data_IF_466891267456
#
_entry.id   IF_466891267456
#
_cell.length_a   1.000
_cell.length_b   1.000
_cell.length_c   1.000
_cell.angle_alpha   90.00
_cell.angle_beta   90.00
_cell.angle_gamma   90.00
#
_symmetry.space_group_name_H-M   'P 1'
#
loop_
_entity.id
_entity.type
_entity.pdbx_description
1 polymer ?
#
# COMPACT_ATOMS: atom_id res chain seq x y z
N UNK A 1 56.04 -34.01 71.94
CA UNK A 1 55.09 -34.68 71.22
C UNK A 1 53.68 -33.22 71.18
N UNK A 2 53.37 -33.16 69.43
CA UNK A 2 52.49 -32.89 68.67
C UNK A 2 52.23 -31.39 69.35
N UNK A 3 51.89 -30.39 68.55
CA UNK A 3 51.91 -30.54 67.06
C UNK A 3 51.60 -29.12 66.47
N UNK A 4 50.86 -29.12 64.96
CA UNK A 4 50.82 -28.15 64.22
C UNK A 4 50.09 -26.63 64.28
N UNK A 5 50.41 -26.05 63.12
CA UNK A 5 49.07 -24.69 62.32
C UNK A 5 48.73 -24.11 62.82
N UNK A 6 47.96 -22.69 62.33
CA UNK A 6 48.73 -22.23 61.56
C UNK A 6 47.82 -20.59 61.72
N UNK A 7 48.12 -19.48 60.54
CA UNK A 7 47.88 -18.47 61.20
C UNK A 7 46.54 -18.09 60.47
N UNK A 8 45.52 -17.82 61.49
CA UNK A 8 43.59 -17.24 60.50
C UNK A 8 43.97 -16.46 60.16
N UNK A 9 43.80 -16.08 59.06
CA UNK A 9 43.58 -15.10 58.36
C UNK A 9 42.42 -14.14 58.11
N UNK A 10 41.72 -12.76 58.57
CA UNK A 10 40.57 -12.90 58.58
C UNK A 10 39.92 -12.01 57.08
N UNK A 11 38.90 -12.52 56.89
CA UNK A 11 38.10 -12.71 55.60
C UNK A 11 37.78 -10.94 55.23
N UNK A 12 37.89 -10.22 54.12
CA UNK A 12 37.58 -8.92 53.56
C UNK A 12 36.19 -9.62 52.33
N UNK A 13 35.34 -9.38 52.81
CA UNK A 13 33.90 -9.52 52.52
C UNK A 13 33.68 -8.30 51.15
N UNK A 14 33.66 -8.20 49.93
CA UNK A 14 33.78 -7.10 49.33
C UNK A 14 32.89 -7.68 48.68
N UNK A 15 31.39 -7.45 48.39
CA UNK A 15 30.38 -7.63 47.61
C UNK A 15 30.47 -6.50 46.48
N UNK A 16 30.98 -7.00 45.54
CA UNK A 16 30.29 -6.40 44.07
C UNK A 16 28.74 -7.20 43.63
N UNK A 17 28.58 -6.29 43.74
CA UNK A 17 27.23 -6.44 42.98
C UNK A 17 27.37 -6.00 41.48
N UNK A 18 27.59 -7.47 40.60
CA UNK A 18 27.47 -7.33 39.44
C UNK A 18 25.80 -7.11 38.90
N UNK A 19 25.56 -5.29 38.28
CA UNK A 19 24.09 -5.43 37.94
C UNK A 19 24.65 -5.96 36.31
N UNK A 20 24.32 -7.19 35.90
CA UNK A 20 23.96 -7.52 34.71
C UNK A 20 22.74 -7.04 33.93
N UNK A 21 22.99 -5.27 33.39
CA UNK A 21 22.03 -5.04 32.56
C UNK A 21 22.01 -5.97 31.27
N UNK A 22 20.90 -7.02 31.58
CA UNK A 22 20.72 -8.21 30.50
C UNK A 22 19.98 -7.08 29.40
N UNK A 23 20.24 -6.35 28.09
CA UNK A 23 20.26 -5.93 27.22
C UNK A 23 18.71 -6.69 26.86
N UNK A 24 17.68 -6.01 27.43
CA UNK A 24 16.22 -6.91 27.13
C UNK A 24 16.01 -6.27 25.29
N UNK A 25 16.01 -6.85 24.63
CA UNK A 25 16.08 -6.53 23.01
C UNK A 25 14.60 -6.29 22.73
N UNK A 26 14.59 -5.45 21.74
CA UNK A 26 13.83 -4.48 20.90
C UNK A 26 11.92 -4.80 20.64
N UNK A 27 11.94 -5.82 22.30
CA UNK A 27 10.26 -5.86 21.74
C UNK A 27 9.15 -4.86 22.28
N UNK A 28 9.79 -3.67 22.65
CA UNK A 28 8.55 -2.81 22.66
C UNK A 28 8.91 -1.17 21.49
N UNK A 29 9.18 -1.76 20.21
CA UNK A 29 9.46 -0.53 19.20
C UNK A 29 8.32 -0.41 18.21
N UNK A 30 7.55 -1.70 17.98
CA UNK A 30 6.75 -1.70 16.88
C UNK A 30 5.23 -1.30 17.31
N UNK A 31 5.08 -1.53 18.41
CA UNK A 31 3.97 -1.03 19.35
C UNK A 31 3.89 1.23 19.83
N UNK A 32 5.38 1.10 19.33
CA UNK A 32 5.28 2.81 20.21
C UNK A 32 5.05 3.18 18.59
N UNK A 33 5.67 2.35 17.48
CA UNK A 33 4.86 3.03 16.18
C UNK A 33 4.12 3.25 16.09
N UNK A 34 3.35 1.78 16.26
CA UNK A 34 1.56 1.65 15.93
C UNK A 34 0.97 3.12 16.25
N UNK A 35 1.33 2.83 17.91
CA UNK A 35 0.36 4.28 18.32
C UNK A 35 0.96 5.54 18.06
N UNK A 36 2.35 5.72 17.52
CA UNK A 36 2.33 6.96 16.88
C UNK A 36 1.87 7.53 15.56
N UNK A 37 1.37 6.14 14.74
CA UNK A 37 0.79 5.82 13.52
C UNK A 37 -0.81 6.36 13.69
N UNK A 38 -1.32 6.19 15.15
CA UNK A 38 -2.43 5.89 15.46
C UNK A 38 -3.04 7.42 15.31
N UNK A 39 -4.38 7.04 14.67
CA UNK A 39 -5.21 8.56 14.27
C UNK A 39 -6.51 8.41 15.15
N UNK A 40 -6.54 9.27 16.46
CA UNK A 40 -7.67 9.01 17.19
C UNK A 40 -9.33 9.54 16.36
N UNK A 41 -8.99 10.39 15.74
CA UNK A 41 -10.43 11.06 14.87
C UNK A 41 -9.41 12.26 14.09
N UNK A 42 -10.28 12.09 12.97
CA UNK A 42 -10.05 13.35 11.83
C UNK A 42 -11.00 14.33 11.85
N UNK A 43 -10.30 15.41 11.69
CA UNK A 43 -11.38 16.71 11.72
C UNK A 43 -12.74 16.78 11.02
N UNK A 44 -13.64 17.37 11.58
CA UNK A 44 -14.88 17.73 11.48
C UNK A 44 -15.95 16.15 11.79
N UNK A 45 -15.35 15.32 12.11
CA UNK A 45 -15.56 13.51 12.52
C UNK A 45 -16.58 14.01 13.89
N UNK A 46 -17.83 13.97 13.76
CA UNK A 46 -19.04 13.91 14.59
C UNK A 46 -19.49 12.48 15.18
N UNK A 47 -19.11 11.85 14.68
CA UNK A 47 -18.95 10.07 15.29
C UNK A 47 -18.04 9.35 15.97
N UNK A 48 -18.63 8.52 16.65
CA UNK A 48 -17.54 7.46 17.01
C UNK A 48 -17.14 6.30 16.03
N UNK A 49 -16.01 5.97 15.57
CA UNK A 49 -15.47 5.20 14.97
C UNK A 49 -15.23 3.61 15.61
N UNK A 50 -15.92 2.44 15.42
CA UNK A 50 -15.74 1.24 16.27
C UNK A 50 -14.63 0.58 15.90
N UNK A 51 -13.61 1.02 14.84
CA UNK A 51 -12.44 0.43 14.45
C UNK A 51 -11.57 1.09 14.54
N UNK A 52 -9.87 0.67 14.87
CA UNK A 52 -8.55 1.73 14.65
C UNK A 52 -8.46 2.05 13.32
N UNK A 53 -7.70 3.06 13.22
CA UNK A 53 -6.88 3.38 11.73
C UNK A 53 -5.77 4.15 12.24
N UNK A 54 -5.00 3.62 11.42
CA UNK A 54 -3.71 4.22 11.06
C UNK A 54 -2.62 5.31 10.19
N UNK A 55 -2.31 6.13 10.25
CA UNK A 55 -1.72 6.68 9.04
C UNK A 55 -0.36 7.14 9.72
N UNK A 56 0.30 7.10 8.47
CA UNK A 56 2.15 7.63 8.49
C UNK A 56 3.02 7.48 7.00
N UNK A 57 4.06 7.35 7.77
CA UNK A 57 5.25 7.06 6.22
C UNK A 57 5.95 6.13 6.78
N UNK A 58 6.27 5.20 5.60
CA UNK A 58 7.34 3.86 5.27
C UNK A 58 8.29 4.18 4.13
N UNK A 59 9.33 4.49 4.52
CA UNK A 59 10.76 5.08 3.71
C UNK A 59 11.11 4.06 3.11
N UNK A 60 10.83 4.16 1.66
CA UNK A 60 11.21 2.93 0.67
C UNK A 60 12.51 2.92 0.00
N UNK A 61 13.05 3.87 0.33
CA UNK A 61 14.42 4.64 -0.13
C UNK A 61 15.50 5.22 0.68
N UNK A 62 16.58 4.86 1.71
CA UNK A 62 17.04 5.80 2.16
C UNK A 62 18.01 6.84 1.60
N UNK A 63 18.44 6.49 0.35
CA UNK A 63 19.75 7.48 -0.33
C UNK A 63 18.51 7.84 -1.11
N UNK A 64 17.71 8.09 -1.39
CA UNK A 64 16.99 8.98 -2.32
C UNK A 64 16.07 10.05 -1.08
N UNK A 65 16.16 9.34 -0.09
CA UNK A 65 14.96 10.12 1.29
C UNK A 65 13.30 9.81 0.68
N UNK A 66 13.01 8.79 0.16
CA UNK A 66 11.53 8.29 -0.18
C UNK A 66 11.07 7.51 0.65
N UNK A 67 9.91 8.21 0.60
CA UNK A 67 9.08 7.35 1.43
C UNK A 67 7.19 7.30 1.41
N UNK A 68 6.56 6.74 0.87
CA UNK A 68 5.32 6.48 0.69
C UNK A 68 4.65 6.52 2.06
N UNK A 69 3.11 7.75 2.01
CA UNK A 69 2.24 7.65 2.92
C UNK A 69 1.46 6.47 2.68
N UNK A 70 0.94 6.03 3.98
CA UNK A 70 -0.28 5.17 3.82
C UNK A 70 -1.07 5.47 4.84
N UNK A 71 -2.81 5.20 4.63
CA UNK A 71 -3.90 5.18 5.63
C UNK A 71 -3.94 3.86 6.35
N UNK A 72 -4.21 3.12 6.69
CA UNK A 72 -4.38 1.72 7.29
C UNK A 72 -6.15 1.62 8.32
N UNK A 73 -6.79 0.81 7.67
CA UNK A 73 -8.45 0.67 8.58
C UNK A 73 -8.48 -0.45 9.13
N UNK A 74 -8.92 -0.63 10.45
CA UNK A 74 -8.89 -2.05 10.99
C UNK A 74 -10.53 -2.32 10.44
N UNK A 75 -10.46 -3.79 10.50
CA UNK A 75 -11.78 -4.59 10.51
C UNK A 75 -12.88 -3.55 11.35
N UNK A 76 -14.12 -3.19 11.01
CA UNK A 76 -14.81 -2.88 12.00
C UNK A 76 -15.70 -3.78 12.79
N UNK A 77 -15.68 -5.54 12.61
CA UNK A 77 -16.16 -6.12 13.55
C UNK A 77 -14.42 -7.45 13.32
N UNK A 78 -14.20 -8.04 14.58
CA UNK A 78 -13.37 -9.11 14.61
C UNK A 78 -11.96 -8.58 13.46
N UNK A 79 -11.37 -7.51 13.79
CA UNK A 79 -10.11 -7.32 12.75
C UNK A 79 -9.14 -8.64 12.60
N UNK A 80 -8.82 -9.31 13.74
CA UNK A 80 -7.98 -10.41 13.93
C UNK A 80 -8.28 -11.70 13.39
N UNK A 81 -9.59 -11.94 12.68
CA UNK A 81 -9.88 -12.58 11.64
C UNK A 81 -10.09 -12.37 10.49
N UNK A 82 -10.08 -10.75 9.93
CA UNK A 82 -10.33 -10.18 8.44
C UNK A 82 -8.86 -10.59 7.90
N UNK A 83 -9.22 -10.73 6.79
CA UNK A 83 -7.82 -10.83 5.65
C UNK A 83 -7.63 -9.11 5.64
N UNK A 84 -6.37 -8.88 4.96
CA UNK A 84 -5.75 -7.89 5.03
C UNK A 84 -5.88 -7.34 3.04
N UNK A 85 -6.14 -6.24 2.87
CA UNK A 85 -6.37 -6.01 1.66
C UNK A 85 -5.73 -4.68 1.28
N UNK A 86 -5.29 -4.45 0.22
CA UNK A 86 -4.06 -3.18 -0.26
C UNK A 86 -4.87 -2.70 -1.18
N UNK A 87 -5.33 -1.23 -1.35
CA UNK A 87 -6.01 -0.70 -2.69
C UNK A 87 -4.96 -0.02 -3.22
N UNK A 88 -5.15 0.11 -4.12
CA UNK A 88 -4.23 1.21 -5.21
C UNK A 88 -5.16 1.65 -6.01
N UNK A 89 -5.24 3.31 -6.18
CA UNK A 89 -5.96 3.54 -7.44
C UNK A 89 -4.42 3.91 -8.57
N UNK A 90 -4.94 3.78 -9.73
CA UNK A 90 -4.17 4.52 -10.91
C UNK A 90 -3.94 5.46 -11.23
N UNK A 91 -4.53 6.18 -12.16
CA UNK A 91 -3.78 7.41 -12.87
C UNK A 91 -2.84 7.54 -14.50
N UNK A 92 -1.66 6.79 -14.49
CA UNK A 92 -1.11 6.96 -13.08
C UNK A 92 -0.76 7.87 -12.14
N UNK A 93 -0.22 8.23 -10.93
CA UNK A 93 -0.52 9.11 -10.02
C UNK A 93 -1.59 9.64 -9.25
N UNK A 94 -2.64 9.24 -9.62
CA UNK A 94 -3.91 9.33 -8.69
C UNK A 94 -3.30 9.03 -7.49
N UNK A 95 -4.07 9.51 -6.33
CA UNK A 95 -4.15 9.37 -4.92
C UNK A 95 -4.82 8.54 -4.38
N UNK A 96 -4.35 7.71 -3.59
CA UNK A 96 -5.34 6.01 -2.87
C UNK A 96 -6.15 6.92 -2.06
N UNK A 97 -5.72 7.71 -1.17
CA UNK A 97 -6.32 8.34 -0.14
C UNK A 97 -7.34 9.51 -0.79
N UNK A 98 -6.85 10.31 -1.83
CA UNK A 98 -8.22 10.97 -2.40
C UNK A 98 -9.41 10.41 -2.93
N UNK A 99 -8.65 9.16 -3.77
CA UNK A 99 -10.33 8.70 -4.33
C UNK A 99 -10.64 6.97 -3.44
N UNK A 100 -9.86 6.45 -3.51
CA UNK A 100 -10.03 4.78 -2.45
C UNK A 100 -10.56 5.29 -0.99
N UNK A 101 -9.95 6.46 -0.37
CA UNK A 101 -10.09 6.77 1.00
C UNK A 101 -11.60 7.37 0.89
N UNK A 102 -11.62 8.79 0.14
CA UNK A 102 -12.42 9.67 0.46
C UNK A 102 -13.49 9.55 -0.57
N UNK A 103 -13.60 8.66 -1.39
CA UNK A 103 -15.00 8.55 -2.29
C UNK A 103 -15.12 7.50 -3.37
N UNK A 104 -15.14 6.49 -2.69
CA UNK A 104 -14.93 5.39 -3.20
C UNK A 104 -15.19 4.12 -1.42
N UNK A 105 -14.34 3.02 -1.20
CA UNK A 105 -14.80 1.90 -0.63
C UNK A 105 -14.11 2.01 0.88
N UNK A 106 -13.77 3.57 0.94
CA UNK A 106 -13.18 3.93 2.65
C UNK A 106 -14.47 3.88 3.64
N UNK A 107 -13.60 3.84 4.66
CA UNK A 107 -15.13 4.15 5.70
C UNK A 107 -15.48 5.88 6.08
N UNK A 108 -14.85 6.53 5.18
CA UNK A 108 -15.32 8.15 5.63
C UNK A 108 -15.05 8.56 4.30
N UNK A 109 -16.14 9.41 3.87
CA UNK A 109 -16.68 10.45 2.86
C UNK A 109 -16.38 11.77 3.58
N UNK A 110 -15.88 12.46 2.71
CA UNK A 110 -15.89 14.46 2.73
C UNK A 110 -17.35 14.56 2.69
N UNK A 111 -17.66 15.23 3.83
CA UNK A 111 -18.73 15.92 3.34
C UNK A 111 -18.50 17.25 2.22
N UNK A 112 -19.69 17.87 1.56
CA UNK A 112 -20.32 18.41 0.78
C UNK A 112 -18.92 19.96 0.86
N UNK A 113 -19.20 20.07 2.35
CA UNK A 113 -18.63 21.61 2.08
C UNK A 113 -17.11 21.48 2.74
N UNK A 114 -16.62 20.10 2.99
CA UNK A 114 -14.90 20.15 2.69
C UNK A 114 -14.89 19.96 4.31
N UNK A 115 -15.74 20.29 5.35
CA UNK A 115 -15.49 20.15 6.57
C UNK A 115 -15.65 19.40 7.68
N UNK A 116 -15.67 18.39 7.20
CA UNK A 116 -15.98 17.16 8.34
C UNK A 116 -15.95 15.81 7.43
N UNK A 117 -16.50 14.66 8.28
CA UNK A 117 -16.97 13.29 7.22
C UNK A 117 -18.28 12.91 8.06
N UNK A 118 -18.92 11.98 6.70
CA UNK A 118 -19.89 11.24 7.35
C UNK A 118 -19.32 9.52 6.94
N UNK A 119 -19.59 8.54 7.83
CA UNK A 119 -19.83 7.08 7.60
C UNK A 119 -20.31 6.52 6.49
N UNK A 120 -19.32 5.90 5.79
CA UNK A 120 -19.65 4.86 4.32
C UNK A 120 -20.21 3.76 5.07
N UNK A 121 -21.86 3.47 4.81
CA UNK A 121 -22.49 2.20 5.33
C UNK A 121 -22.24 0.84 4.38
N UNK A 122 -21.66 0.96 3.41
CA UNK A 122 -21.09 0.23 1.98
C UNK A 122 -19.54 0.36 2.11
N UNK A 123 -18.68 0.53 3.38
CA UNK A 123 -17.15 0.49 3.46
C UNK A 123 -16.62 -1.16 3.13
N UNK A 124 -15.69 -1.28 2.40
CA UNK A 124 -15.07 -2.23 2.73
C UNK A 124 -14.36 -3.05 3.72
N UNK A 125 -13.95 -2.08 4.65
CA UNK A 125 -13.63 -2.05 6.12
C UNK A 125 -14.72 -3.22 6.93
N UNK A 126 -16.43 -2.99 6.33
CA UNK A 126 -16.69 -4.35 7.23
C UNK A 126 -16.28 -5.53 7.24
N UNK A 127 -15.50 -5.81 5.97
CA UNK A 127 -15.14 -7.36 5.70
C UNK A 127 -13.65 -7.47 5.76
N UNK A 128 -12.92 -6.53 5.74
CA UNK A 128 -11.42 -6.48 5.76
C UNK A 128 -10.80 -5.43 6.45
N UNK A 129 -9.36 -6.03 6.67
CA UNK A 129 -8.86 -4.64 7.22
C UNK A 129 -7.93 -4.11 5.90
N UNK A 130 -8.17 -2.31 5.26
CA UNK A 130 -7.57 -2.08 4.63
C UNK A 130 -7.00 -1.19 4.70
N UNK A 131 -5.68 -1.16 3.70
CA UNK A 131 -4.96 -0.59 3.60
C UNK A 131 -4.81 -0.14 2.17
N UNK A 132 -4.48 1.81 2.31
CA UNK A 132 -4.38 2.54 1.34
C UNK A 132 -2.92 2.99 1.14
N UNK A 133 -2.26 2.80 -0.11
CA UNK A 133 -1.56 3.55 -0.09
C UNK A 133 -1.36 4.60 -1.26
N UNK A 134 -0.73 5.83 -1.36
CA UNK A 134 -0.34 6.79 -2.07
C UNK A 134 1.01 6.18 -2.40
N UNK A 135 0.60 5.82 -3.52
CA UNK A 135 2.19 5.37 -4.74
C UNK A 135 2.27 5.39 -6.14
N UNK A 136 2.93 5.67 -6.81
CA UNK A 136 4.77 6.00 -6.41
C UNK A 136 4.79 7.38 -5.73
N UNK A 137 6.08 7.82 -5.48
CA UNK A 137 6.53 8.61 -4.70
C UNK A 137 6.55 10.06 -5.32
N UNK A 138 5.76 11.11 -4.84
CA UNK A 138 5.31 12.46 -5.44
C UNK A 138 3.20 12.59 -5.48
N UNK A 139 2.95 11.27 -5.46
CA UNK A 139 1.49 11.03 -5.17
C UNK A 139 1.17 11.21 -3.82
N UNK A 140 0.15 12.50 -3.42
CA UNK A 140 -0.74 12.55 -2.58
C UNK A 140 0.25 13.16 -1.66
N UNK A 141 0.45 12.24 -0.44
CA UNK A 141 1.17 12.78 0.48
C UNK A 141 2.40 12.19 0.85
N UNK A 142 3.09 10.97 -0.41
CA UNK A 142 4.11 10.47 -0.58
C UNK A 142 5.39 11.46 -0.97
N UNK A 143 6.56 10.89 -0.93
CA UNK A 143 7.42 12.20 -1.03
C UNK A 143 8.99 11.54 -1.23
N UNK A 144 9.73 12.50 -1.91
CA UNK A 144 11.26 12.18 -2.23
C UNK A 144 11.88 13.31 -2.12
N UNK A 145 12.69 13.23 -1.27
CA UNK A 145 13.99 14.21 -1.21
C UNK A 145 14.58 14.44 -2.55
N UNK A 146 14.61 13.41 -3.56
CA UNK A 146 15.35 13.74 -4.97
C UNK A 146 14.20 13.85 -5.63
N UNK A 147 14.10 15.02 -5.98
CA UNK A 147 12.87 15.56 -6.62
C UNK A 147 12.96 15.21 -8.13
N UNK A 148 14.08 14.68 -8.85
CA UNK A 148 14.27 14.06 -9.91
C UNK A 148 13.25 12.54 -10.43
N UNK A 149 12.78 11.96 -9.04
CA UNK A 149 12.65 10.22 -8.75
C UNK A 149 10.86 11.11 -9.21
N UNK A 150 10.12 12.33 -9.41
CA UNK A 150 9.00 12.38 -9.42
C UNK A 150 8.71 12.15 -11.36
N UNK A 151 9.63 12.65 -11.84
CA UNK A 151 9.49 12.55 -13.41
C UNK A 151 10.59 11.30 -13.81
N UNK A 152 11.01 10.54 -12.90
CA UNK A 152 11.62 9.15 -13.28
C UNK A 152 10.53 8.20 -12.56
N UNK A 153 9.42 8.41 -12.30
CA UNK A 153 8.40 7.29 -11.84
C UNK A 153 8.16 6.17 -13.46
N UNK A 154 8.06 4.79 -13.36
CA UNK A 154 8.03 3.65 -13.81
C UNK A 154 7.38 2.57 -13.18
N UNK A 155 6.77 1.53 -13.49
CA UNK A 155 6.15 0.10 -13.62
C UNK A 155 7.16 -0.20 -12.65
N UNK A 156 8.63 -0.92 -13.11
CA UNK A 156 9.47 -1.80 -12.31
C UNK A 156 9.36 -1.16 -11.00
N UNK A 157 10.09 0.60 -10.88
CA UNK A 157 10.09 1.15 -9.50
C UNK A 157 9.25 1.27 -8.89
N UNK A 158 7.90 1.25 -9.43
CA UNK A 158 6.62 1.77 -8.52
C UNK A 158 6.36 -0.33 -7.83
N UNK A 159 6.45 -1.18 -8.56
CA UNK A 159 6.51 -2.42 -8.08
C UNK A 159 7.38 -2.87 -6.78
N UNK A 160 8.72 -2.15 -7.43
CA UNK A 160 9.43 -2.38 -6.40
C UNK A 160 9.79 -1.61 -4.82
N UNK A 161 9.38 -0.49 -4.97
CA UNK A 161 9.34 0.18 -4.03
C UNK A 161 7.47 -0.07 -2.81
N UNK A 162 6.80 -0.44 -3.96
CA UNK A 162 5.66 -0.66 -3.00
C UNK A 162 5.93 -2.30 -2.48
N UNK A 163 6.89 -3.21 -3.20
CA UNK A 163 7.09 -4.39 -2.23
C UNK A 163 7.93 -4.04 -0.94
N UNK A 164 8.92 -3.02 -0.82
CA UNK A 164 9.76 -2.54 -0.05
C UNK A 164 9.24 -2.41 0.75
N UNK A 165 8.17 -1.25 0.30
CA UNK A 165 6.77 -0.55 2.21
C UNK A 165 6.36 -1.74 2.34
N UNK A 166 5.63 -2.83 1.64
CA UNK A 166 4.60 -3.74 2.26
C UNK A 166 5.47 -4.96 3.28
N UNK A 167 6.88 -5.45 3.22
CA UNK A 167 7.95 -5.55 4.16
C UNK A 167 8.07 -5.05 5.13
N UNK A 168 8.30 -3.52 4.76
CA UNK A 168 8.56 -2.74 6.33
C UNK A 168 7.65 -2.58 7.24
N UNK A 169 6.54 -1.87 6.56
CA UNK A 169 5.19 -2.54 7.16
C UNK A 169 5.06 -3.31 7.55
N UNK A 170 4.95 -4.81 7.24
CA UNK A 170 4.73 -5.56 8.14
C UNK A 170 5.71 -5.82 9.38
N UNK A 171 6.97 -5.38 9.35
CA UNK A 171 7.92 -5.19 10.47
C UNK A 171 7.16 -4.40 11.44
N UNK A 172 6.15 -3.11 11.09
CA UNK A 172 5.95 -2.22 12.25
C UNK A 172 4.02 -2.50 12.27
N UNK A 173 3.81 -3.99 11.47
CA UNK A 173 2.17 -4.32 11.83
C UNK A 173 2.71 -6.20 11.61
N UNK A 174 3.46 -6.27 12.60
CA UNK A 174 3.35 -7.98 12.91
C UNK A 174 2.62 -9.20 12.65
N UNK A 175 1.26 -8.55 13.43
CA UNK A 175 0.50 -9.18 13.60
C UNK A 175 -0.57 -9.50 12.55
N UNK A 176 0.27 -8.72 11.29
CA UNK A 176 -0.78 -9.09 10.27
C UNK A 176 0.05 -10.01 9.02
N UNK A 177 1.53 -10.53 9.64
CA UNK A 177 1.75 -11.47 9.04
C UNK A 177 1.93 -12.87 8.94
N UNK A 178 1.94 -13.20 7.58
CA UNK A 178 1.30 -14.15 7.03
C UNK A 178 -1.00 -14.50 7.05
N UNK A 179 -1.13 -13.24 7.31
CA UNK A 179 -2.52 -12.92 7.18
C UNK A 179 -3.05 -13.26 5.75
N UNK A 180 -4.19 -13.63 5.31
CA UNK A 180 -4.20 -13.88 3.64
C UNK A 180 -4.51 -12.52 3.13
N UNK A 181 -3.74 -12.03 2.12
CA UNK A 181 -3.67 -10.65 2.02
C UNK A 181 -3.97 -10.69 0.06
N UNK A 182 -4.45 -9.49 0.13
CA UNK A 182 -5.36 -9.40 -1.59
C UNK A 182 -4.49 -7.93 -1.81
N UNK A 183 -4.33 -8.30 -3.60
CA UNK A 183 -4.22 -6.46 -3.82
C UNK A 183 -5.27 -6.62 -4.59
N UNK A 184 -5.56 -5.09 -4.10
CA UNK A 184 -7.03 -4.78 -5.06
C UNK A 184 -6.43 -3.03 -5.72
N UNK A 185 -7.27 -2.31 -6.84
CA UNK A 185 -7.08 -1.39 -7.04
C UNK A 185 -7.73 -1.22 -8.25
N UNK A 186 -7.88 0.15 -9.00
CA UNK A 186 -8.38 0.52 -10.01
C UNK A 186 -7.47 1.22 -11.27
N UNK A 187 -8.50 1.32 -12.27
CA UNK A 187 -7.62 2.26 -13.52
C UNK A 187 -6.19 1.58 -14.00
N UNK A 188 -5.42 2.57 -13.92
CA UNK A 188 -3.40 2.63 -14.33
C UNK A 188 -2.69 1.40 -13.19
N UNK A 189 -3.75 0.94 -12.12
CA UNK A 189 -3.24 0.19 -10.88
C UNK A 189 -3.73 -1.45 -11.64
N UNK A 190 -4.44 -1.54 -12.72
CA UNK A 190 -4.14 -2.98 -13.53
C UNK A 190 -2.71 -3.19 -13.86
N UNK A 191 -1.88 -2.09 -14.41
CA UNK A 191 -0.43 -2.48 -14.18
C UNK A 191 0.42 -2.39 -12.42
N UNK A 192 -0.06 -1.50 -11.89
CA UNK A 192 0.86 -1.97 -10.55
C UNK A 192 0.40 -3.36 -9.96
N UNK A 193 -0.88 -3.45 -9.90
CA UNK A 193 -1.33 -4.88 -9.09
C UNK A 193 -0.62 -5.90 -9.49
N UNK A 194 -0.80 -6.53 -10.65
CA UNK A 194 -0.18 -7.50 -11.02
C UNK A 194 1.30 -7.59 -10.81
N UNK A 195 1.95 -6.57 -11.45
CA UNK A 195 3.70 -6.28 -11.09
C UNK A 195 3.84 -6.44 -10.18
N UNK A 196 3.10 -5.73 -8.58
CA UNK A 196 3.55 -6.01 -7.33
C UNK A 196 3.13 -7.41 -7.30
N UNK A 197 2.43 -7.97 -7.38
CA UNK A 197 1.80 -9.46 -7.60
C UNK A 197 3.04 -10.33 -8.14
N UNK A 198 3.67 -10.12 -8.78
CA UNK A 198 4.83 -10.97 -9.39
C UNK A 198 6.02 -10.32 -8.77
N UNK A 199 5.97 -9.17 -8.12
CA UNK A 199 7.08 -9.22 -7.39
C UNK A 199 7.09 -9.75 -6.11
N UNK A 200 6.29 -9.87 -5.73
CA UNK A 200 6.24 -10.37 -3.94
C UNK A 200 6.48 -12.63 -4.64
N UNK A 201 5.71 -12.47 -5.73
CA UNK A 201 5.92 -14.26 -5.94
C UNK A 201 7.72 -14.32 -5.91
N UNK A 202 8.40 -13.64 -6.92
CA UNK A 202 9.72 -13.62 -6.97
C UNK A 202 10.43 -12.99 -5.98
N UNK A 203 10.02 -12.49 -5.06
CA UNK A 203 10.80 -12.13 -3.63
C UNK A 203 10.61 -13.44 -2.67
N UNK A 204 9.52 -14.24 -2.59
CA UNK A 204 9.35 -15.74 -2.04
C UNK A 204 10.45 -16.69 -2.59
N UNK A 205 10.53 -16.53 -3.75
CA UNK A 205 10.90 -17.99 -4.78
C UNK A 205 12.66 -17.59 -4.36
N UNK A 206 12.73 -16.24 -4.18
CA UNK A 206 14.39 -15.74 -4.13
C UNK A 206 15.01 -15.75 -2.54
N UNK A 207 14.08 -15.76 -1.63
CA UNK A 207 14.67 -15.54 0.17
C UNK A 207 13.65 -16.56 0.71
N UNK A 208 12.66 -17.34 0.19
CA UNK A 208 11.98 -18.25 1.29
C UNK A 208 11.18 -17.90 2.05
N UNK A 209 11.20 -15.98 2.03
CA UNK A 209 10.36 -15.32 2.80
C UNK A 209 8.83 -15.55 2.80
N UNK A 210 7.92 -16.43 3.15
CA UNK A 210 6.19 -16.27 2.79
C UNK A 210 5.63 -15.07 3.87
N UNK A 211 6.51 -14.45 4.49
CA UNK A 211 5.56 -13.10 5.68
C UNK A 211 4.20 -12.61 4.77
N UNK A 212 4.36 -12.60 3.55
CA UNK A 212 3.35 -11.96 2.32
C UNK A 212 2.24 -13.04 1.99
N UNK A 213 1.45 -13.28 2.38
CA UNK A 213 0.62 -14.39 2.30
C UNK A 213 -0.57 -14.32 1.41
N UNK A 214 -0.05 -13.26 -0.01
CA UNK A 214 -0.65 -13.41 -0.84
C UNK A 214 -1.84 -14.29 -1.14
N UNK A 215 -2.88 -14.15 -1.64
CA UNK A 215 -4.15 -15.22 -1.73
C UNK A 215 -4.43 -14.73 -3.45
N UNK A 216 -4.55 -13.77 -3.65
CA UNK A 216 -4.96 -13.44 -5.28
C UNK A 216 -4.69 -11.57 -4.89
N UNK A 217 -5.39 -11.70 -6.44
CA UNK A 217 -5.80 -9.90 -6.39
C UNK A 217 -6.98 -9.64 -7.42
N UNK A 218 -7.68 -8.56 -7.39
CA UNK A 218 -8.32 -8.15 -8.27
C UNK A 218 -8.09 -6.70 -8.66
N UNK A 219 -8.69 -6.43 -9.93
CA UNK A 219 -8.29 -4.89 -11.07
C UNK A 219 -9.67 -4.66 -11.30
N UNK A 220 -10.40 -3.13 -11.03
CA UNK A 220 -11.35 -2.55 -11.91
C UNK A 220 -10.94 -1.66 -12.51
N UNK A 221 -11.62 -1.87 -13.49
CA UNK A 221 -11.44 -0.85 -14.52
C UNK A 221 -12.88 -0.93 -15.43
N UNK A 222 -13.67 0.40 -15.54
CA UNK A 222 -14.79 0.87 -15.64
C UNK A 222 -14.68 -0.15 -17.88
N UNK A 223 -13.64 -0.15 -18.36
CA UNK A 223 -14.00 -0.97 -19.63
C UNK A 223 -13.47 -2.32 -19.43
N UNK A 224 -12.64 -2.65 -18.60
CA UNK A 224 -12.08 -4.12 -18.34
C UNK A 224 -13.10 -4.63 -18.04
N UNK A 225 -14.03 -5.59 -17.93
CA UNK A 225 -15.05 -6.92 -17.62
C UNK A 225 -14.21 -7.47 -17.09
N UNK A 226 -14.29 -7.91 -15.46
CA UNK A 226 -14.28 -9.08 -15.01
C UNK A 226 -13.02 -10.26 -15.59
N UNK A 227 -11.52 -9.93 -15.31
CA UNK A 227 -10.37 -10.21 -15.20
C UNK A 227 -10.27 -11.31 -14.28
N UNK A 228 -11.60 -12.48 -14.00
CA UNK A 228 -11.31 -13.21 -13.65
C UNK A 228 -11.22 -14.47 -14.40
N UNK A 229 -9.85 -15.23 -14.84
CA UNK A 229 -9.73 -16.83 -15.13
C UNK A 229 -9.05 -16.74 -16.71
N UNK A 230 -7.60 -16.38 -16.32
CA UNK A 230 -6.74 -17.60 -17.31
C UNK A 230 -6.13 -16.96 -18.69
N UNK A 231 -4.97 -16.78 -18.91
CA UNK A 231 -4.31 -16.51 -20.18
C UNK A 231 -5.33 -16.93 -21.13
N UNK A 232 -5.35 -15.65 -22.17
CA UNK A 232 -5.28 -15.52 -23.75
C UNK A 232 -5.78 -14.39 -24.22
N UNK A 233 -5.05 -13.16 -24.42
CA UNK A 233 -5.20 -12.23 -25.80
C UNK A 233 -6.17 -11.34 -25.70
N UNK A 234 -4.90 -10.11 -25.32
CA UNK A 234 -5.49 -8.60 -25.69
C UNK A 234 -6.50 -8.57 -26.83
N UNK A 235 -7.82 -8.26 -26.60
CA UNK A 235 -8.55 -7.08 -27.43
C UNK A 235 -9.92 -6.93 -26.76
N UNK A 236 -9.62 -5.40 -26.33
CA UNK A 236 -11.36 -4.78 -25.42
C UNK A 236 -11.14 -3.72 -25.20
N UNK A 237 -10.63 -2.46 -26.15
CA UNK A 237 -10.99 -1.24 -25.85
C UNK A 237 -12.28 -0.67 -27.17
N UNK A 238 -12.14 -1.15 -28.16
CA UNK A 238 -13.05 -0.51 -29.71
C UNK A 238 -14.07 -1.13 -29.44
N UNK A 239 -14.87 -1.95 -28.89
CA UNK A 239 -16.18 -2.59 -29.18
C UNK A 239 -17.26 -1.96 -28.18
N UNK A 240 -17.05 -1.15 -26.99
CA UNK A 240 -17.81 -0.34 -26.20
C UNK A 240 -18.18 0.82 -27.26
N UNK A 241 -17.28 1.76 -27.65
CA UNK A 241 -17.43 2.69 -28.44
C UNK A 241 -18.28 3.24 -29.64
N UNK A 242 -18.67 1.74 -29.96
CA UNK A 242 -19.43 1.67 -31.44
C UNK A 242 -20.98 1.42 -30.94
N UNK A 243 -21.28 1.46 -29.24
CA UNK A 243 -22.39 0.53 -28.58
C UNK A 243 -23.23 1.89 -28.06
N UNK A 244 -22.06 2.49 -27.78
CA UNK A 244 -21.96 3.82 -27.19
C UNK A 244 -21.91 4.65 -28.17
N UNK A 245 -23.09 5.62 -28.96
CA UNK A 245 -22.65 6.79 -29.69
C UNK A 245 -21.23 7.73 -29.32
N UNK A 246 -20.47 7.54 -29.17
CA UNK A 246 -19.31 8.36 -28.23
C UNK A 246 -18.61 9.37 -29.86
N UNK A 247 -18.37 8.45 -30.86
CA UNK A 247 -17.05 8.37 -31.91
C UNK A 247 -18.21 8.16 -33.13
N UNK A 248 -17.39 8.88 -33.97
CA UNK A 248 -17.97 9.08 -36.15
C UNK A 248 -17.54 7.76 -36.38
N UNK A 249 -18.40 7.31 -37.27
CA UNK A 249 -17.55 6.75 -38.14
C UNK A 249 -16.24 6.91 -38.92
N UNK A 250 -16.20 7.81 -38.71
CA UNK A 250 -14.66 8.23 -39.44
C UNK A 250 -13.56 8.83 -38.08
N UNK A 251 -14.08 9.07 -37.19
CA UNK A 251 -13.09 9.13 -35.56
C UNK A 251 -12.29 7.51 -35.59
N UNK A 252 -13.37 6.34 -35.47
CA UNK A 252 -13.19 4.92 -35.46
C UNK A 252 -11.60 4.63 -36.30
N UNK A 253 -12.12 5.13 -37.44
CA UNK A 253 -11.43 4.66 -38.98
C UNK A 253 -9.48 5.32 -38.29
N UNK A 254 -9.80 6.62 -38.08
CA UNK A 254 -8.26 7.08 -37.78
C UNK A 254 -7.69 6.53 -36.34
N UNK A 255 -8.36 5.72 -35.28
CA UNK A 255 -8.42 5.59 -34.20
C UNK A 255 -8.02 3.86 -34.32
N UNK A 256 -6.76 3.63 -35.49
CA UNK A 256 -5.58 2.46 -35.78
C UNK A 256 -4.76 2.72 -35.33
N UNK A 257 -4.83 2.67 -33.53
CA UNK A 257 -3.83 2.26 -32.82
C UNK A 257 -3.16 1.20 -32.36
N UNK A 258 -2.63 0.08 -33.38
CA UNK A 258 -2.73 -0.91 -33.34
C UNK A 258 -1.00 -1.27 -32.75
N UNK A 259 -0.57 -0.51 -32.12
CA UNK A 259 0.85 -0.36 -31.48
C UNK A 259 1.20 0.51 -30.41
N UNK A 260 0.48 1.12 -30.16
CA UNK A 260 0.88 2.66 -29.07
C UNK A 260 0.29 2.00 -28.15
N UNK A 261 1.19 2.79 -26.89
CA UNK A 261 0.79 2.52 -25.47
C UNK A 261 0.29 3.58 -25.53
N UNK A 262 -1.09 3.07 -24.55
CA UNK A 262 -2.16 3.63 -23.49
C UNK A 262 -0.91 5.59 -23.09
N UNK A 263 -0.30 5.46 -22.61
CA UNK A 263 0.64 6.05 -21.90
C UNK A 263 1.59 7.24 -22.71
N UNK A 264 2.30 6.39 -23.79
CA UNK A 264 3.02 6.74 -24.72
C UNK A 264 2.35 6.62 -26.21
N UNK A 265 1.54 7.94 -26.42
CA UNK A 265 0.92 8.15 -27.95
C UNK A 265 1.70 8.92 -28.46
N UNK A 266 1.34 8.35 -30.14
CA UNK A 266 2.21 9.15 -30.76
C UNK A 266 1.48 10.38 -31.23
N UNK A 267 2.18 11.38 -31.78
CA UNK A 267 1.46 13.03 -32.38
C UNK A 267 0.68 12.39 -33.23
N UNK A 268 0.65 11.54 -33.93
CA UNK A 268 -0.41 10.77 -35.09
C UNK A 268 -1.71 11.11 -34.08
N UNK A 269 -1.69 10.06 -33.32
CA UNK A 269 -2.93 9.56 -32.28
C UNK A 269 -3.31 10.86 -31.38
N UNK A 270 -2.53 11.40 -31.37
CA UNK A 270 -3.43 13.23 -30.59
C UNK A 270 -3.60 14.48 -31.31
N UNK A 271 -3.13 14.07 -32.61
CA UNK A 271 -3.89 15.40 -33.65
C UNK A 271 -5.11 14.81 -34.18
N UNK A 272 -5.69 13.16 -33.94
CA UNK A 272 -7.50 13.61 -34.26
C UNK A 272 -8.27 14.73 -33.24
N UNK A 273 -7.75 15.19 -32.30
CA UNK A 273 -8.33 16.20 -32.04
C UNK A 273 -8.88 17.41 -33.17
N UNK A 274 -7.80 17.94 -34.40
CA UNK A 274 -8.00 18.64 -35.31
C UNK A 274 -8.53 18.04 -36.48
N UNK A 275 -9.31 16.72 -36.86
CA UNK A 275 -10.16 16.24 -37.84
C UNK A 275 -11.21 16.12 -37.48
N UNK A 276 -11.93 16.38 -36.25
CA UNK A 276 -13.23 16.05 -35.76
C UNK A 276 -13.94 17.61 -35.81
N UNK A 277 -13.54 18.66 -36.19
CA UNK A 277 -14.31 20.00 -37.04
C UNK A 277 -15.14 20.11 -37.61
#
# INVERSE_FOLDING_TARGET
MSGASGPLAVLLLVLVAAVSASSTGNGESWRAEQERDRVPRVPGQAFNASFAHYAGYVTVSEERGAALFYWFFEAAHDPASKPLVLWLNGGPGCSSIAFGLGEEVGPFHVNADGKGVHMNPYSWNQVANILFIDSPVGVGYSYSNTSADILSNGDERTAKDSLVFLTKWLERFPQYKEREFYLTGESYAGHYVPQLAQAIKRHHEATGDKTINLKGYMVWLWYFCILIIEFHHIFSFYCLDRTIFLLSGLGLKCLRCSVVGLLHTTALTNDLRHIMK
#
